data_IF_823448885789
#
_entry.id   IF_823448885789
#
_cell.length_a   1.000
_cell.length_b   1.000
_cell.length_c   1.000
_cell.angle_alpha   90.00
_cell.angle_beta   90.00
_cell.angle_gamma   90.00
#
_symmetry.space_group_name_H-M   'P 1'
#
loop_
_entity.id
_entity.type
_entity.pdbx_description
1 polymer ?
#
# COMPACT_ATOMS: atom_id res chain seq x y z
N UNK A 1 -4.35 6.63 20.27
CA UNK A 1 -5.51 7.76 20.18
C UNK A 1 -5.28 8.89 19.88
N UNK A 2 -5.71 9.32 18.73
CA UNK A 2 -5.23 10.43 18.10
C UNK A 2 -6.20 11.70 18.64
N UNK A 3 -5.53 12.96 18.07
CA UNK A 3 -6.30 14.24 18.06
C UNK A 3 -7.28 14.23 17.57
N UNK A 4 -7.45 13.54 16.33
CA UNK A 4 -9.05 13.59 15.87
C UNK A 4 -10.34 12.55 16.75
N UNK A 5 -9.72 11.22 17.03
CA UNK A 5 -10.75 10.60 17.68
C UNK A 5 -10.83 10.94 19.30
N UNK A 6 -10.39 11.31 19.76
CA UNK A 6 -10.75 12.04 20.64
C UNK A 6 -11.46 13.76 20.71
N UNK A 7 -11.86 14.42 19.63
CA UNK A 7 -12.17 15.25 19.29
C UNK A 7 -13.75 14.70 18.82
N UNK A 8 -13.85 13.65 17.91
CA UNK A 8 -14.66 13.11 17.46
C UNK A 8 -15.65 11.83 18.53
N UNK A 9 -15.08 12.01 19.81
CA UNK A 9 -15.76 11.16 20.66
C UNK A 9 -16.34 12.11 21.84
N UNK A 10 -15.87 13.68 21.37
CA UNK A 10 -15.99 14.78 22.26
C UNK A 10 -17.82 15.60 22.16
N UNK A 11 -18.24 15.47 20.48
CA UNK A 11 -19.31 15.34 19.48
C UNK A 11 -20.42 15.24 20.32
N UNK A 12 -21.50 15.66 21.08
CA UNK A 12 -22.71 15.06 21.40
C UNK A 12 -23.59 14.30 20.43
N UNK A 13 -23.81 13.62 20.47
CA UNK A 13 -25.04 13.07 19.43
C UNK A 13 -25.73 11.51 20.41
N UNK A 14 -26.88 11.59 19.86
CA UNK A 14 -28.09 10.34 20.38
C UNK A 14 -27.29 8.81 19.85
N UNK A 15 -26.39 9.02 18.74
CA UNK A 15 -26.52 7.64 17.41
C UNK A 15 -25.19 8.24 16.75
N UNK A 16 -24.57 7.29 16.35
CA UNK A 16 -22.91 7.28 15.91
C UNK A 16 -23.19 6.10 14.79
N UNK A 17 -22.58 6.80 13.47
CA UNK A 17 -22.51 5.66 12.74
C UNK A 17 -21.02 5.93 11.73
N UNK A 18 -20.26 5.13 11.85
CA UNK A 18 -19.24 5.11 11.00
C UNK A 18 -18.85 4.84 10.04
N UNK A 19 -18.81 5.26 8.57
CA UNK A 19 -18.91 4.95 7.49
C UNK A 19 -16.99 4.67 7.22
N UNK A 20 -16.36 3.51 6.67
CA UNK A 20 -14.98 3.02 6.42
C UNK A 20 -15.02 2.11 5.60
N UNK A 21 -14.45 2.02 4.07
CA UNK A 21 -14.12 1.12 3.31
C UNK A 21 -12.90 0.10 4.02
N UNK A 22 -11.98 0.70 5.10
CA UNK A 22 -11.11 -0.51 5.59
C UNK A 22 -11.29 -0.32 7.18
N UNK A 23 -12.07 -0.78 7.93
CA UNK A 23 -12.27 -1.07 9.36
C UNK A 23 -11.23 -1.66 9.98
N UNK A 24 -10.25 -2.16 9.28
CA UNK A 24 -8.73 -2.39 9.85
C UNK A 24 -7.91 -2.79 8.52
N UNK A 25 -7.32 -1.41 8.76
CA UNK A 25 -5.95 -1.45 8.19
C UNK A 25 -4.80 -2.01 8.36
N UNK A 26 -4.24 -1.95 10.04
CA UNK A 26 -2.79 -2.66 9.96
C UNK A 26 -3.48 -2.98 11.29
N UNK A 27 -3.34 -2.61 12.24
CA UNK A 27 -3.79 -3.00 13.96
C UNK A 27 -5.27 -3.32 14.11
N UNK A 28 -5.42 -4.32 15.35
CA UNK A 28 -6.65 -4.53 15.89
C UNK A 28 -7.16 -2.95 16.60
N UNK A 29 -5.95 -2.60 17.18
CA UNK A 29 -6.41 -1.16 17.73
C UNK A 29 -7.28 -0.13 17.09
N UNK A 30 -7.42 -0.24 15.72
CA UNK A 30 -7.85 0.70 14.79
C UNK A 30 -9.16 0.26 15.06
N UNK A 31 -9.54 -1.11 14.78
CA UNK A 31 -11.04 -1.36 15.29
C UNK A 31 -11.48 -0.75 16.91
N UNK A 32 -10.45 -1.09 17.71
CA UNK A 32 -11.06 -0.95 19.06
C UNK A 32 -11.45 0.73 19.28
N UNK A 33 -10.25 1.36 18.59
CA UNK A 33 -10.69 2.52 18.28
C UNK A 33 -11.52 3.30 17.90
N UNK A 34 -12.71 2.56 16.64
CA UNK A 34 -13.47 3.01 15.81
C UNK A 34 -14.73 2.95 16.64
N UNK A 35 -14.50 1.66 17.67
CA UNK A 35 -16.11 0.95 18.56
C UNK A 35 -16.36 1.85 19.96
N UNK A 36 -14.98 2.31 20.32
CA UNK A 36 -14.90 3.33 21.34
C UNK A 36 -15.27 4.29 21.38
N UNK A 37 -15.82 4.92 19.38
CA UNK A 37 -16.29 6.16 19.40
C UNK A 37 -17.66 5.94 18.83
N UNK A 38 -18.54 4.78 18.29
CA UNK A 38 -19.56 4.25 18.19
C UNK A 38 -20.55 3.52 19.05
N UNK A 39 -19.86 2.44 20.00
CA UNK A 39 -20.29 1.63 21.21
C UNK A 39 -19.08 1.75 21.95
N UNK A 40 -19.20 3.04 22.83
CA UNK A 40 -17.93 3.08 24.18
C UNK A 40 -18.42 2.01 25.03
N UNK A 41 -17.24 1.46 25.64
CA UNK A 41 -17.21 0.46 26.46
C UNK A 41 -17.71 -1.16 26.01
N UNK A 42 -18.40 -1.31 24.74
CA UNK A 42 -18.64 -2.44 24.02
C UNK A 42 -17.13 -3.26 24.33
N UNK A 43 -16.03 -2.99 23.62
CA UNK A 43 -14.69 -3.26 23.58
C UNK A 43 -13.78 -3.30 24.55
N UNK A 44 -14.19 -2.86 25.99
CA UNK A 44 -13.73 -2.56 27.36
C UNK A 44 -12.42 -1.53 26.64
N UNK A 45 -11.41 -1.49 27.92
CA UNK A 45 -10.57 -0.59 27.84
C UNK A 45 -9.34 -1.01 27.21
N UNK A 46 -8.67 -0.08 26.41
CA UNK A 46 -7.69 -0.46 25.14
C UNK A 46 -6.65 -1.62 25.80
N UNK A 47 -6.24 -1.59 27.00
CA UNK A 47 -5.25 -2.56 27.76
C UNK A 47 -6.12 -4.36 28.10
N UNK A 48 -7.56 -3.54 28.25
CA UNK A 48 -8.53 -4.87 28.29
C UNK A 48 -7.81 -5.43 27.46
N UNK A 49 -8.21 -5.35 25.93
CA UNK A 49 -8.89 -5.38 24.72
C UNK A 49 -7.51 -6.04 23.85
N UNK A 50 -5.98 -4.99 24.17
CA UNK A 50 -4.74 -5.53 23.77
C UNK A 50 -4.51 -7.11 24.38
N UNK A 51 -4.52 -7.49 25.57
CA UNK A 51 -4.27 -8.10 26.50
C UNK A 51 -5.72 -9.38 26.12
N UNK A 52 -6.38 -9.72 25.90
CA UNK A 52 -7.39 -10.41 25.27
C UNK A 52 -7.40 -10.72 23.81
N UNK A 53 -7.02 -9.93 22.70
CA UNK A 53 -7.11 -10.22 21.93
C UNK A 53 -5.50 -10.06 21.09
N UNK A 54 -4.45 -9.91 21.56
CA UNK A 54 -2.84 -9.90 21.72
C UNK A 54 -2.63 -10.95 20.60
N UNK A 55 -3.44 -12.67 20.96
CA UNK A 55 -3.38 -13.58 19.77
C UNK A 55 -3.97 -13.32 18.71
N UNK A 56 -4.97 -12.58 18.78
CA UNK A 56 -5.51 -12.30 17.39
C UNK A 56 -4.57 -11.29 16.11
N UNK A 57 -3.65 -10.47 16.88
CA UNK A 57 -2.92 -9.58 16.16
C UNK A 57 -1.54 -10.32 15.35
N UNK A 58 -1.27 -11.89 15.90
CA UNK A 58 0.00 -12.29 15.16
C UNK A 58 -0.24 -12.53 14.23
N UNK A 59 1.22 -12.50 13.17
CA UNK A 59 0.88 -12.37 12.00
C UNK A 59 1.33 -13.79 11.68
N UNK A 60 0.39 -14.47 11.01
CA UNK A 60 0.48 -15.75 10.59
C UNK A 60 1.29 -16.08 9.15
N UNK A 61 2.46 -16.87 9.89
CA UNK A 61 3.50 -17.42 8.95
C UNK A 61 2.74 -18.64 8.27
N UNK A 62 2.88 -18.46 6.80
CA UNK A 62 2.02 -19.62 6.27
C UNK A 62 2.87 -21.01 6.65
N UNK A 63 4.00 -21.29 7.36
CA UNK A 63 4.52 -22.61 8.23
C UNK A 63 4.13 -23.22 9.01
N UNK A 64 3.30 -21.93 10.07
CA UNK A 64 2.42 -22.62 11.39
C UNK A 64 0.76 -22.64 11.20
N UNK A 65 0.70 -23.71 11.25
CA UNK A 65 -1.13 -23.58 11.35
C UNK A 65 -1.57 -23.01 12.51
N UNK A 66 -2.26 -21.94 12.45
CA UNK A 66 -3.05 -20.82 13.20
C UNK A 66 -3.16 -21.54 14.47
N UNK A 67 -2.34 -20.99 15.63
CA UNK A 67 -2.59 -22.09 17.00
C UNK A 67 -4.48 -21.75 17.21
N UNK A 68 -4.79 -22.69 17.77
CA UNK A 68 -6.19 -22.62 18.13
C UNK A 68 -6.57 -21.41 19.13
N UNK A 69 -5.56 -21.14 20.15
CA UNK A 69 -5.47 -19.84 20.54
C UNK A 69 -6.10 -18.17 19.94
N UNK A 70 -5.30 -18.53 18.50
CA UNK A 70 -5.21 -17.25 17.77
C UNK A 70 -7.04 -17.60 16.90
N UNK A 71 -7.16 -18.93 16.56
CA UNK A 71 -8.23 -19.24 16.48
C UNK A 71 -9.63 -18.50 17.03
N UNK A 72 -9.41 -18.86 18.07
CA UNK A 72 -10.23 -18.62 18.94
C UNK A 72 -10.53 -17.04 19.35
N UNK A 73 -9.63 -16.38 19.55
CA UNK A 73 -9.44 -15.19 20.09
C UNK A 73 -10.27 -14.10 18.55
N UNK A 74 -9.73 -15.06 17.67
CA UNK A 74 -10.56 -14.24 15.95
C UNK A 74 -12.01 -14.08 16.29
N UNK A 75 -12.53 -15.42 16.47
CA UNK A 75 -14.15 -16.06 16.82
C UNK A 75 -14.77 -15.38 17.85
N UNK A 76 -13.66 -15.14 18.76
CA UNK A 76 -14.47 -14.19 20.04
C UNK A 76 -14.67 -12.70 19.52
N UNK A 77 -13.76 -12.42 19.47
CA UNK A 77 -13.61 -10.81 18.35
C UNK A 77 -15.15 -10.67 17.43
N UNK A 78 -14.54 -11.62 16.41
CA UNK A 78 -15.45 -11.51 15.32
C UNK A 78 -17.20 -11.79 15.76
N UNK A 79 -17.52 -12.27 16.68
CA UNK A 79 -18.97 -12.73 17.11
C UNK A 79 -19.36 -11.73 17.80
N UNK A 80 -17.92 -10.37 18.87
CA UNK A 80 -18.72 -9.35 19.62
C UNK A 80 -18.89 -8.70 18.62
N UNK A 81 -18.18 -8.48 17.56
CA UNK A 81 -18.58 -6.71 16.81
C UNK A 81 -19.35 -7.38 15.76
N UNK A 82 -19.51 -8.34 15.01
CA UNK A 82 -20.98 -9.03 13.89
C UNK A 82 -21.98 -8.30 14.14
N UNK A 83 -22.28 -8.11 15.31
CA UNK A 83 -24.15 -7.42 15.27
C UNK A 83 -24.08 -5.69 14.44
N UNK A 84 -22.47 -5.05 15.10
CA UNK A 84 -22.86 -3.88 14.94
C UNK A 84 -22.04 -3.50 13.51
N UNK A 85 -21.63 -4.71 12.80
CA UNK A 85 -21.06 -4.57 11.34
C UNK A 85 -21.75 -4.71 9.87
N UNK A 86 -22.13 -3.52 9.29
CA UNK A 86 -22.60 -3.84 7.83
C UNK A 86 -21.77 -3.77 7.02
N UNK A 87 -21.09 -4.93 6.43
CA UNK A 87 -20.46 -4.84 5.00
C UNK A 87 -21.25 -5.72 3.93
N UNK A 88 -20.69 -4.80 2.63
CA UNK A 88 -21.45 -5.17 1.27
C UNK A 88 -19.74 -4.90 0.50
N UNK A 89 -19.77 -6.47 -0.42
CA UNK A 89 -18.60 -6.02 -1.26
C UNK A 89 -19.33 -5.35 -2.60
N UNK A 90 -18.63 -5.05 -3.42
CA UNK A 90 -18.99 -4.74 -4.85
C UNK A 90 -19.95 -5.80 -5.52
N UNK A 91 -19.58 -6.81 -5.57
CA UNK A 91 -19.61 -8.04 -6.18
C UNK A 91 -21.08 -8.47 -5.69
N UNK A 92 -21.71 -8.57 -4.05
CA UNK A 92 -22.42 -9.08 -3.65
C UNK A 92 -23.79 -7.91 -3.77
N UNK A 93 -23.61 -6.29 -4.47
CA UNK A 93 -24.38 -5.42 -4.80
C UNK A 93 -24.56 -4.54 -5.84
N UNK A 94 -23.28 -5.22 -6.70
CA UNK A 94 -23.37 -4.80 -8.43
C UNK A 94 -23.44 -5.76 -9.04
N UNK A 95 -24.82 -6.77 -9.10
CA UNK A 95 -24.50 -7.62 -9.92
C UNK A 95 -24.07 -7.19 -11.32
N UNK A 96 -24.56 -6.30 -12.02
CA UNK A 96 -24.04 -5.51 -13.64
C UNK A 96 -22.97 -5.55 -14.08
N UNK A 97 -22.11 -5.61 -12.67
CA UNK A 97 -20.00 -5.12 -13.02
C UNK A 97 -20.05 -6.66 -13.37
N UNK A 98 -18.95 -6.98 -14.72
CA UNK A 98 -18.28 -7.43 -15.27
C UNK A 98 -16.97 -7.63 -13.88
N UNK A 99 -16.80 -9.05 -13.63
CA UNK A 99 -16.02 -9.59 -12.94
C UNK A 99 -14.56 -8.78 -13.50
N UNK A 100 -13.84 -8.81 -12.06
CA UNK A 100 -12.46 -7.91 -12.24
C UNK A 100 -11.32 -8.86 -12.74
N UNK A 101 -10.73 -8.65 -14.04
CA UNK A 101 -9.78 -9.24 -14.07
C UNK A 101 -8.78 -9.22 -13.93
N UNK A 102 -7.53 -9.93 -13.27
CA UNK A 102 -6.04 -9.47 -12.56
C UNK A 102 -5.20 -10.29 -13.85
N UNK A 103 -4.16 -9.14 -14.15
CA UNK A 103 -3.14 -10.06 -15.28
C UNK A 103 -1.83 -9.47 -14.76
N UNK A 104 -1.14 -10.55 -14.01
CA UNK A 104 0.10 -9.94 -13.68
C UNK A 104 1.30 -10.21 -14.95
N UNK A 105 1.78 -9.29 -15.86
CA UNK A 105 2.95 -8.97 -16.97
C UNK A 105 4.10 -8.92 -16.24
N UNK A 106 4.87 -9.89 -15.94
CA UNK A 106 6.47 -10.35 -15.61
C UNK A 106 6.88 -9.64 -17.31
N UNK A 107 8.51 -8.88 -16.51
CA UNK A 107 9.56 -8.43 -17.50
C UNK A 107 10.92 -8.41 -17.10
N UNK A 108 11.66 -9.29 -17.96
CA UNK A 108 13.15 -9.82 -17.69
C UNK A 108 13.49 -8.61 -17.77
N UNK A 109 15.10 -8.17 -16.89
CA UNK A 109 15.45 -7.62 -16.97
C UNK A 109 16.59 -7.69 -18.00
N UNK A 110 17.03 -6.71 -19.07
CA UNK A 110 17.79 -6.52 -20.48
C UNK A 110 19.70 -7.05 -19.30
N UNK A 111 20.46 -7.92 -20.10
CA UNK A 111 21.71 -7.98 -19.25
C UNK A 111 22.78 -6.86 -18.79
N UNK A 112 22.59 -5.66 -19.31
CA UNK A 112 22.64 -3.88 -18.16
C UNK A 112 21.74 -3.47 -17.29
N UNK A 113 20.75 -4.21 -17.62
CA UNK A 113 19.72 -3.41 -16.63
C UNK A 113 19.93 -4.61 -15.54
N UNK A 114 20.11 -5.74 -15.45
CA UNK A 114 20.43 -6.89 -14.51
C UNK A 114 22.04 -6.93 -14.13
N UNK A 115 22.91 -6.12 -14.81
CA UNK A 115 24.58 -5.98 -14.26
C UNK A 115 24.15 -4.92 -13.35
N UNK A 116 23.40 -3.35 -13.54
CA UNK A 116 23.09 -2.67 -12.83
C UNK A 116 22.67 -2.57 -11.39
N UNK A 117 21.10 -3.69 -11.63
CA UNK A 117 20.87 -4.48 -10.62
C UNK A 117 21.79 -5.43 -9.46
N UNK A 118 22.48 -6.06 -10.20
CA UNK A 118 23.24 -7.13 -8.95
C UNK A 118 24.27 -6.42 -8.77
N UNK A 119 25.12 -5.24 -9.17
CA UNK A 119 25.96 -4.84 -8.70
C UNK A 119 25.32 -3.83 -7.30
N UNK A 120 24.15 -3.17 -7.47
CA UNK A 120 23.25 -2.13 -6.04
C UNK A 120 23.33 -3.82 -5.31
N UNK A 121 22.59 -4.78 -5.54
CA UNK A 121 22.70 -6.08 -4.95
C UNK A 121 23.57 -6.23 -3.77
N UNK A 122 24.75 -6.53 -4.53
CA UNK A 122 26.21 -6.62 -4.08
C UNK A 122 26.33 -5.50 -2.85
N UNK A 123 26.34 -4.53 -3.56
CA UNK A 123 26.72 -2.89 -2.30
C UNK A 123 25.90 -3.28 -1.13
N UNK A 124 24.61 -3.42 -1.86
CA UNK A 124 23.52 -3.72 -0.19
C UNK A 124 23.78 -4.86 0.49
N UNK A 125 24.15 -5.62 0.32
CA UNK A 125 24.48 -7.01 1.39
C UNK A 125 26.18 -6.70 1.37
N UNK A 126 26.82 -6.06 1.09
CA UNK A 126 28.35 -5.47 2.17
C UNK A 126 27.59 -4.83 2.93
N UNK A 127 26.86 -3.71 2.74
CA UNK A 127 26.54 -2.78 3.77
C UNK A 127 25.74 -3.08 4.49
N UNK A 128 25.04 -4.28 4.64
CA UNK A 128 24.16 -4.93 5.68
C UNK A 128 24.95 -5.75 6.05
N UNK A 129 26.37 -6.07 6.24
CA UNK A 129 27.57 -7.45 6.55
C UNK A 129 27.81 -6.11 7.47
N UNK A 130 28.46 -4.93 7.15
CA UNK A 130 28.91 -4.42 7.98
C UNK A 130 28.14 -3.48 8.96
N UNK A 131 26.88 -3.51 8.85
CA UNK A 131 26.29 -2.94 9.76
C UNK A 131 26.12 -3.75 11.07
N UNK A 132 26.27 -5.08 10.73
CA UNK A 132 25.86 -6.19 11.84
C UNK A 132 26.85 -6.47 12.85
N UNK A 133 27.75 -5.80 12.50
CA UNK A 133 29.19 -5.34 13.91
C UNK A 133 29.11 -4.45 14.35
N UNK A 134 28.01 -3.16 14.35
CA UNK A 134 28.01 -1.76 15.02
C UNK A 134 26.55 -2.24 16.02
N UNK A 135 26.37 -3.30 16.20
CA UNK A 135 25.63 -3.97 17.59
C UNK A 135 24.52 -3.25 18.20
N UNK A 136 23.78 -2.73 16.86
CA UNK A 136 22.49 -1.62 17.63
C UNK A 136 21.25 -2.85 16.51
N UNK A 137 20.26 -3.35 17.02
CA UNK A 137 19.13 -4.15 16.75
C UNK A 137 18.03 -2.93 15.78
N UNK A 138 17.86 -1.88 16.39
CA UNK A 138 17.01 -0.96 15.55
C UNK A 138 17.55 -0.28 14.61
N UNK A 139 19.00 -0.02 14.24
CA UNK A 139 19.62 0.49 13.09
C UNK A 139 19.85 -0.83 11.77
N UNK A 140 20.43 -1.80 12.39
CA UNK A 140 20.27 -2.74 11.06
C UNK A 140 18.54 -2.99 10.40
N UNK A 141 17.41 -2.69 11.16
CA UNK A 141 16.13 -3.05 10.46
C UNK A 141 15.99 -1.58 9.74
N UNK A 142 16.35 -0.87 10.00
CA UNK A 142 16.41 0.37 9.28
C UNK A 142 17.48 0.56 8.07
N UNK A 143 18.50 -0.29 7.98
CA UNK A 143 19.79 -0.43 7.19
C UNK A 143 19.26 -1.44 5.87
N UNK A 144 18.41 -2.27 6.55
CA UNK A 144 17.72 -3.35 5.67
C UNK A 144 16.64 -3.03 4.81
N UNK A 145 15.97 -2.34 5.65
CA UNK A 145 14.32 -1.45 4.32
C UNK A 145 15.07 -0.54 3.85
N UNK A 146 16.27 0.46 4.04
CA UNK A 146 17.09 1.16 3.08
C UNK A 146 17.29 1.05 1.91
N UNK A 147 17.74 -0.34 2.08
CA UNK A 147 18.77 -1.18 1.03
C UNK A 147 17.28 -2.31 -0.22
N UNK A 148 16.26 -2.45 0.98
CA UNK A 148 15.50 -2.94 -0.02
C UNK A 148 14.72 -1.90 -0.93
N UNK A 149 14.52 -0.59 -0.60
CA UNK A 149 13.57 0.48 -1.02
C UNK A 149 14.42 0.54 -2.27
N UNK A 150 15.93 0.85 -2.44
CA UNK A 150 16.87 1.24 -2.83
C UNK A 150 16.47 0.05 -4.51
N UNK A 151 16.73 -1.08 -4.20
CA UNK A 151 16.29 -1.95 -4.75
C UNK A 151 15.32 -1.87 -5.60
N UNK A 152 14.39 -1.59 -5.16
CA UNK A 152 12.90 -1.68 -5.71
C UNK A 152 12.53 -0.38 -6.61
N UNK A 153 13.45 0.55 -6.00
CA UNK A 153 13.70 2.15 -7.03
C UNK A 153 14.40 1.69 -7.89
N UNK A 154 15.31 1.06 -8.13
CA UNK A 154 16.19 0.79 -9.38
C UNK A 154 15.23 -0.46 -10.14
N UNK A 155 14.19 -1.40 -9.72
CA UNK A 155 13.45 -2.05 -10.73
C UNK A 155 12.60 -1.48 -11.22
N UNK A 156 11.96 -0.16 -10.85
CA UNK A 156 11.16 0.71 -11.19
C UNK A 156 11.58 1.81 -12.58
N UNK A 157 13.09 2.30 -12.35
CA UNK A 157 13.25 3.01 -13.29
C UNK A 157 14.85 2.98 -12.71
N UNK A 158 16.12 2.71 -13.03
CA UNK A 158 17.75 2.99 -13.20
C UNK A 158 17.82 4.62 -12.72
N UNK A 159 17.45 4.98 -13.44
CA UNK A 159 17.14 6.56 -13.07
C UNK A 159 16.80 7.27 -11.76
N UNK A 160 16.19 6.37 -11.10
CA UNK A 160 15.70 7.25 -9.64
C UNK A 160 17.02 6.24 -8.82
N UNK A 161 17.85 5.82 -9.52
CA UNK A 161 19.36 5.53 -8.08
C UNK A 161 20.60 6.38 -8.78
N UNK A 162 20.36 6.38 -10.39
CA UNK A 162 21.51 6.91 -10.85
C UNK A 162 21.06 7.73 -11.67
N UNK A 163 20.51 9.56 -11.69
CA UNK A 163 19.93 9.71 -12.86
C UNK A 163 21.06 10.38 -13.71
N UNK A 164 22.34 9.98 -14.04
CA UNK A 164 23.08 9.90 -15.22
C UNK A 164 22.96 9.00 -16.08
N UNK A 165 22.07 7.38 -15.65
CA UNK A 165 21.97 6.56 -16.74
C UNK A 165 21.69 6.79 -17.77
N UNK A 166 21.99 6.01 -19.00
CA UNK A 166 21.34 6.00 -19.88
C UNK A 166 20.52 4.96 -19.92
N UNK A 167 20.17 3.93 -18.43
CA UNK A 167 19.20 2.78 -19.10
C UNK A 167 17.47 3.17 -19.25
N UNK A 168 16.94 3.05 -19.57
CA UNK A 168 15.58 3.11 -19.53
C UNK A 168 14.78 2.90 -18.57
N UNK A 169 15.00 1.89 -18.19
CA UNK A 169 14.19 0.57 -17.45
C UNK A 169 13.27 -0.12 -18.13
N UNK A 170 13.21 -1.58 -18.02
CA UNK A 170 12.43 -2.60 -19.13
C UNK A 170 11.12 -2.30 -18.19
N UNK A 171 10.83 -2.01 -16.71
CA UNK A 171 9.33 -1.73 -16.64
C UNK A 171 8.84 -0.61 -17.35
N UNK A 172 9.62 0.53 -17.75
CA UNK A 172 8.71 1.37 -18.47
C UNK A 172 8.78 1.15 -19.80
N UNK A 173 9.89 1.01 -20.34
CA UNK A 173 9.62 0.19 -21.93
C UNK A 173 8.32 -0.81 -22.26
N UNK A 174 7.99 -1.37 -21.02
CA UNK A 174 6.58 -2.47 -21.21
C UNK A 174 5.48 -1.61 -20.97
N UNK A 175 5.81 -0.27 -19.85
CA UNK A 175 4.79 0.22 -19.80
C UNK A 175 4.20 1.35 -20.80
N UNK A 176 5.39 1.76 -21.63
CA UNK A 176 4.95 2.46 -22.80
C UNK A 176 4.16 1.74 -24.70
N UNK A 177 4.52 -0.08 -24.18
CA UNK A 177 4.09 -0.89 -24.87
C UNK A 177 2.68 -1.10 -24.79
N UNK A 178 2.28 -1.20 -23.45
CA UNK A 178 1.42 -1.28 -23.07
C UNK A 178 0.10 0.43 -23.13
N UNK A 179 0.69 1.56 -22.88
CA UNK A 179 -0.27 2.72 -23.15
C UNK A 179 -0.39 2.99 -24.63
N UNK A 180 0.65 2.58 -25.94
CA UNK A 180 0.48 2.53 -26.92
C UNK A 180 -0.43 1.69 -27.96
N UNK A 181 -0.91 0.34 -26.84
CA UNK A 181 -2.07 -0.13 -27.21
C UNK A 181 -3.02 0.02 -26.95
N UNK A 182 -2.99 0.47 -25.67
CA UNK A 182 -4.47 1.35 -24.92
C UNK A 182 -4.89 2.54 -25.59
N UNK A 183 -3.93 3.30 -25.90
CA UNK A 183 -4.42 4.17 -26.53
C UNK A 183 -5.21 4.12 -27.99
N UNK A 184 -4.21 3.09 -29.10
CA UNK A 184 -4.53 2.65 -30.05
C UNK A 184 -6.20 1.91 -29.97
N UNK A 185 -6.73 1.49 -28.86
CA UNK A 185 -7.64 0.69 -28.60
C UNK A 185 -9.14 1.73 -28.36
N UNK A 186 -8.42 3.16 -27.85
CA UNK A 186 -9.25 4.27 -27.32
C UNK A 186 -9.82 4.07 -26.27
N UNK A 187 -8.55 3.16 -25.36
CA UNK A 187 -9.09 3.31 -24.06
C UNK A 187 -8.00 3.90 -23.28
N UNK A 188 -8.99 4.34 -22.01
CA UNK A 188 -8.12 4.82 -20.79
C UNK A 188 -7.64 4.28 -19.61
N UNK A 189 -6.70 4.79 -19.22
CA UNK A 189 -5.75 3.92 -18.23
C UNK A 189 -5.67 4.85 -16.48
N UNK A 190 -5.86 3.93 -15.75
CA UNK A 190 -5.38 4.60 -14.48
C UNK A 190 -3.79 3.79 -14.41
N UNK A 191 -2.80 4.60 -13.94
CA UNK A 191 -1.42 4.00 -13.85
C UNK A 191 -1.16 4.49 -12.22
N UNK A 192 -1.08 3.52 -11.42
CA UNK A 192 -0.47 3.96 -9.99
C UNK A 192 1.29 2.96 -9.55
N UNK A 193 1.64 4.26 -9.23
CA UNK A 193 2.96 3.74 -8.52
C UNK A 193 3.05 4.41 -6.92
N UNK A 194 3.68 3.83 -5.95
CA UNK A 194 4.06 4.23 -5.35
C UNK A 194 5.44 5.16 -4.82
N UNK A 195 6.12 4.51 -5.92
CA UNK A 195 7.02 5.94 -6.19
C UNK A 195 6.95 7.05 -6.97
N UNK A 196 6.71 8.31 -6.59
CA UNK A 196 6.41 9.58 -7.50
C UNK A 196 7.62 9.70 -8.28
N UNK A 197 8.76 9.10 -8.09
CA UNK A 197 10.17 9.77 -9.08
C UNK A 197 9.92 8.58 -10.60
N UNK A 198 8.78 7.20 -10.47
CA UNK A 198 8.89 6.54 -11.47
C UNK A 198 7.57 6.70 -12.23
N UNK A 199 6.45 7.74 -11.58
CA UNK A 199 5.54 8.19 -12.28
C UNK A 199 6.25 9.57 -12.92
N UNK A 200 6.99 10.19 -12.33
CA UNK A 200 7.78 11.58 -12.66
C UNK A 200 8.86 10.93 -14.42
N UNK A 201 9.16 9.40 -14.23
CA UNK A 201 10.05 8.80 -15.62
C UNK A 201 9.11 8.80 -16.78
N UNK A 202 7.64 7.99 -16.25
CA UNK A 202 6.51 7.57 -16.98
C UNK A 202 5.89 8.77 -17.53
N UNK A 203 6.13 10.12 -16.66
CA UNK A 203 5.63 11.05 -17.63
C UNK A 203 6.36 11.54 -18.31
N UNK A 204 7.91 11.62 -18.54
CA UNK A 204 8.86 12.29 -19.44
C UNK A 204 8.76 11.49 -20.43
N UNK A 205 8.41 10.13 -20.42
CA UNK A 205 7.87 8.91 -21.43
C UNK A 205 6.81 9.08 -22.83
N UNK A 206 6.28 9.67 -22.02
CA UNK A 206 4.53 10.14 -22.00
C UNK A 206 4.26 11.57 -22.92
N UNK A 207 5.39 12.70 -22.14
CA UNK A 207 5.41 13.73 -23.20
C UNK A 207 6.39 13.60 -24.65
N UNK A 208 8.00 13.23 -24.46
CA UNK A 208 8.14 12.44 -25.53
C UNK A 208 7.07 12.12 -26.76
N UNK A 209 6.61 10.68 -26.53
CA UNK A 209 5.64 10.74 -27.54
C UNK A 209 4.02 11.63 -27.67
N UNK A 210 3.98 12.26 -26.81
CA UNK A 210 3.09 13.21 -27.48
C UNK A 210 1.34 12.93 -26.60
N UNK A 211 1.38 11.45 -25.82
CA UNK A 211 0.49 11.30 -25.21
C UNK A 211 -0.13 11.95 -23.90
N UNK A 212 -1.31 12.16 -24.10
CA UNK A 212 -1.99 13.23 -23.51
C UNK A 212 -2.16 12.50 -21.65
N UNK A 213 -2.28 12.80 -20.73
CA UNK A 213 -2.64 12.27 -19.32
C UNK A 213 -2.74 13.38 -18.15
N UNK A 214 -3.41 13.09 -17.16
CA UNK A 214 -3.63 13.92 -16.13
C UNK A 214 -2.69 13.13 -15.01
N UNK A 215 -2.03 14.10 -14.19
CA UNK A 215 -0.74 13.59 -13.32
C UNK A 215 -1.88 14.02 -11.62
N UNK A 216 -1.84 13.32 -10.55
CA UNK A 216 -1.90 13.47 -9.50
C UNK A 216 -0.76 12.55 -8.58
N UNK A 217 -0.63 13.42 -7.72
CA UNK A 217 0.01 13.24 -6.27
C UNK A 217 0.09 13.59 -5.03
N UNK A 218 0.66 13.13 -4.03
CA UNK A 218 0.50 13.67 -2.69
C UNK A 218 0.37 15.20 -2.51
N UNK A 219 1.40 16.12 -3.12
CA UNK A 219 1.35 17.34 -3.37
C UNK A 219 0.27 18.13 -4.24
N UNK A 220 -0.33 17.45 -4.97
CA UNK A 220 -1.35 18.19 -5.84
C UNK A 220 -2.83 18.36 -4.87
N UNK A 221 -3.02 19.75 -5.21
CA UNK A 221 -3.85 20.59 -4.05
C UNK A 221 -5.08 19.85 -4.90
N UNK A 222 -6.55 20.16 -3.75
CA UNK A 222 -7.57 20.18 -4.30
C UNK A 222 -7.62 20.36 -5.00
N UNK A 223 -7.98 21.67 -5.85
CA UNK A 223 -8.47 22.24 -6.29
C UNK A 223 -8.13 21.71 -7.75
N UNK A 224 -6.73 21.40 -7.96
CA UNK A 224 -5.60 21.12 -9.38
C UNK A 224 -7.07 19.68 -9.41
N UNK A 225 -6.82 19.14 -8.34
CA UNK A 225 -7.34 17.48 -8.05
C UNK A 225 -8.65 17.09 -8.78
N UNK A 226 -9.43 17.87 -8.12
CA UNK A 226 -10.87 18.41 -8.80
C UNK A 226 -10.50 18.12 -10.85
N UNK A 227 -10.05 19.35 -10.86
CA UNK A 227 -9.56 19.63 -12.44
C UNK A 227 -9.37 18.44 -13.13
N UNK A 228 -8.59 17.91 -12.76
CA UNK A 228 -7.52 17.04 -13.22
C UNK A 228 -8.73 15.76 -13.46
N UNK A 229 -9.26 15.44 -12.12
CA UNK A 229 -10.57 14.31 -12.86
C UNK A 229 -11.58 14.98 -13.29
N UNK A 230 -11.77 15.45 -13.19
CA UNK A 230 -12.97 16.51 -14.70
C UNK A 230 -12.79 16.22 -15.73
N UNK A 231 -11.16 16.44 -16.23
CA UNK A 231 -10.35 16.36 -17.34
C UNK A 231 -10.13 15.00 -17.81
N UNK A 232 -10.35 14.15 -17.18
CA UNK A 232 -10.27 12.46 -17.72
C UNK A 232 -11.68 11.78 -17.45
#
# INVERSE_FOLDING_TARGET
>A
DTRRARASRQIPAAFRVALTGTPIENRLEDLWSLFNLINPGLLGTRQSFQKRFAAASAPSTEENAVSEGQSAARQALRALVRPFILRRTKSEVLTELPPRTEQVIEVDLPDDERAFYEALRRNALASLEAAKQEDAEGSQKFSILTELMKLRRACCAPALIDPGTSLTGAKLSAFMELVEELVRGGHKALVFSQFVGCLSEARRLLDAAGYGYQYLDGSTPDRERQAAVAAF
#
